data_IF_430448075964
#
_entry.id   IF_430448075964
#
_cell.length_a   1.000
_cell.length_b   1.000
_cell.length_c   1.000
_cell.angle_alpha   90.00
_cell.angle_beta   90.00
_cell.angle_gamma   90.00
#
_symmetry.space_group_name_H-M   'P 1'
#
loop_
_entity.id
_entity.type
_entity.pdbx_description
1 polymer ?
#
# COMPACT_ATOMS: atom_id res chain seq x y z
N UNK A 1 -4.11 -1.28 -32.80
CA UNK A 1 -4.34 -1.67 -31.59
C UNK A 1 -3.10 -1.27 -30.93
N UNK A 2 -2.14 -0.14 -30.57
CA UNK A 2 -1.14 0.23 -29.53
C UNK A 2 -1.09 -0.61 -28.71
N UNK A 3 -1.62 -1.37 -28.15
CA UNK A 3 -1.02 -2.15 -26.88
C UNK A 3 -1.27 -3.34 -27.17
N UNK A 4 -1.24 -4.07 -28.49
CA UNK A 4 -0.75 -5.11 -28.94
C UNK A 4 0.40 -5.61 -29.20
N UNK A 5 1.00 -4.41 -29.59
CA UNK A 5 2.45 -5.18 -30.44
C UNK A 5 3.17 -5.06 -29.09
N UNK A 6 2.97 -3.91 -28.31
CA UNK A 6 3.57 -4.07 -26.88
C UNK A 6 3.20 -5.56 -25.60
N UNK A 7 2.83 -5.89 -25.92
CA UNK A 7 1.50 -7.35 -25.48
C UNK A 7 2.53 -8.37 -26.14
N UNK A 8 2.67 -8.31 -27.12
CA UNK A 8 3.96 -9.55 -27.77
C UNK A 8 5.26 -9.42 -27.11
N UNK A 9 5.30 -8.14 -27.62
CA UNK A 9 7.00 -7.63 -27.15
C UNK A 9 7.38 -8.18 -25.61
N UNK A 10 6.64 -8.18 -24.97
CA UNK A 10 6.52 -8.62 -23.41
C UNK A 10 6.73 -9.84 -23.20
N UNK A 11 5.56 -10.36 -24.25
CA UNK A 11 6.06 -11.86 -24.32
C UNK A 11 6.85 -12.72 -24.94
N UNK A 12 8.00 -11.91 -25.68
CA UNK A 12 8.76 -12.24 -26.37
C UNK A 12 10.00 -12.34 -25.35
N UNK A 13 10.05 -11.60 -23.86
CA UNK A 13 10.98 -11.48 -22.59
C UNK A 13 10.51 -12.84 -22.11
N UNK A 14 9.60 -13.31 -22.14
CA UNK A 14 9.49 -14.32 -21.21
C UNK A 14 8.51 -13.73 -20.16
N UNK A 15 8.23 -12.67 -20.44
CA UNK A 15 6.53 -12.19 -19.58
C UNK A 15 5.52 -12.78 -20.08
N UNK A 16 4.49 -13.63 -19.28
CA UNK A 16 3.08 -13.46 -19.51
C UNK A 16 2.32 -12.27 -19.19
N UNK A 17 1.62 -11.54 -21.09
CA UNK A 17 0.97 -10.10 -20.09
C UNK A 17 -0.49 -10.76 -19.71
N UNK A 18 -0.85 -12.18 -20.62
CA UNK A 18 -2.41 -12.18 -19.91
C UNK A 18 -2.18 -12.50 -18.56
N UNK A 19 -1.58 -13.16 -17.88
CA UNK A 19 -1.52 -13.46 -16.38
C UNK A 19 -1.21 -12.05 -16.39
N UNK A 20 -0.16 -11.30 -16.24
CA UNK A 20 -0.27 -10.17 -15.23
C UNK A 20 -1.37 -9.17 -15.80
N UNK A 21 -2.19 -9.12 -16.59
CA UNK A 21 -3.37 -8.89 -17.29
C UNK A 21 -4.81 -9.02 -16.04
N UNK A 22 -4.45 -10.74 -15.99
CA UNK A 22 -5.54 -10.88 -15.13
C UNK A 22 -5.67 -10.63 -13.44
N UNK A 23 -4.23 -10.85 -13.54
CA UNK A 23 -3.66 -10.67 -11.76
C UNK A 23 -4.56 -9.26 -11.49
N UNK A 24 -4.22 -8.11 -12.55
CA UNK A 24 -4.05 -6.93 -12.61
C UNK A 24 -6.18 -6.88 -12.67
N UNK A 25 -6.64 -7.34 -13.21
CA UNK A 25 -7.99 -7.29 -13.17
C UNK A 25 -8.87 -7.82 -11.75
N UNK A 26 -8.32 -8.84 -11.39
CA UNK A 26 -8.22 -9.45 -10.04
C UNK A 26 -8.00 -8.77 -8.77
N UNK A 27 -7.15 -7.68 -8.92
CA UNK A 27 -6.65 -6.53 -8.42
C UNK A 27 -7.57 -5.35 -8.03
N UNK A 28 -7.90 -5.04 -9.47
CA UNK A 28 -8.87 -3.75 -9.83
C UNK A 28 -10.01 -4.45 -9.22
N UNK A 29 -10.59 -5.72 -8.96
CA UNK A 29 -12.23 -5.98 -8.24
C UNK A 29 -11.74 -6.37 -6.96
N UNK A 30 -10.58 -6.38 -6.37
CA UNK A 30 -10.19 -6.31 -4.82
C UNK A 30 -9.86 -4.91 -4.33
N UNK A 31 -9.45 -4.01 -5.31
CA UNK A 31 -9.61 -2.98 -5.02
C UNK A 31 -11.28 -2.25 -4.96
N UNK A 32 -12.32 -2.58 -5.07
CA UNK A 32 -13.42 -2.39 -4.67
C UNK A 32 -13.51 -2.36 -3.33
N UNK A 33 -13.14 -3.78 -2.58
CA UNK A 33 -13.16 -3.86 -1.13
C UNK A 33 -12.00 -2.97 -0.59
N UNK A 34 -10.77 -2.77 -1.74
CA UNK A 34 -9.57 -1.93 -0.91
C UNK A 34 -8.98 -2.19 0.22
N UNK A 35 -7.77 -1.82 0.63
CA UNK A 35 -6.66 -2.13 1.53
C UNK A 35 -7.71 -1.11 3.39
N UNK A 36 -7.52 -1.97 4.38
CA UNK A 36 -7.81 -0.71 5.26
C UNK A 36 -6.66 -0.17 5.76
N UNK A 37 -5.48 -0.31 5.89
CA UNK A 37 -4.47 0.13 6.48
C UNK A 37 -3.41 -0.06 5.03
N UNK A 38 -2.70 1.21 4.76
CA UNK A 38 -1.55 1.05 3.98
C UNK A 38 -0.26 2.09 4.47
N UNK A 39 0.38 1.06 4.67
CA UNK A 39 1.68 1.83 5.21
C UNK A 39 3.04 2.09 3.97
N UNK A 40 3.41 3.41 3.95
CA UNK A 40 3.96 3.95 2.55
C UNK A 40 5.40 4.10 3.35
N UNK A 41 6.10 3.29 2.43
CA UNK A 41 7.65 2.62 2.50
C UNK A 41 8.23 2.66 1.63
N UNK A 42 9.48 2.46 1.35
CA UNK A 42 11.10 2.94 0.64
C UNK A 42 12.01 1.62 0.87
N UNK A 43 12.04 1.12 -0.39
CA UNK A 43 13.18 -0.16 0.53
C UNK A 43 14.64 0.21 0.70
N UNK A 44 14.73 1.58 0.45
CA UNK A 44 15.84 1.78 1.18
C UNK A 44 16.06 1.98 3.09
N UNK A 45 15.05 2.31 3.26
CA UNK A 45 14.49 1.24 5.05
C UNK A 45 15.57 0.18 5.76
N UNK A 46 15.79 0.18 6.76
CA UNK A 46 16.50 -0.81 7.20
C UNK A 46 16.07 -1.87 7.26
N UNK A 47 16.98 -2.85 7.08
CA UNK A 47 15.89 -4.56 6.61
C UNK A 47 14.74 -5.29 7.65
N UNK A 48 15.46 -4.84 8.88
CA UNK A 48 14.55 -4.88 9.92
C UNK A 48 13.39 -4.26 10.17
N UNK A 49 13.48 -2.78 9.90
CA UNK A 49 12.36 -1.82 10.01
C UNK A 49 11.17 -2.99 8.85
N UNK A 50 11.69 -2.79 7.35
CA UNK A 50 10.91 -3.32 6.67
C UNK A 50 10.20 -5.44 6.71
N UNK A 51 11.49 -5.74 7.70
CA UNK A 51 10.44 -7.13 7.69
C UNK A 51 9.71 -7.15 8.88
N UNK A 52 9.91 -6.04 9.91
CA UNK A 52 8.45 -5.90 10.73
C UNK A 52 7.43 -5.42 10.05
N UNK A 53 7.61 -4.76 9.37
CA UNK A 53 6.31 -4.23 8.71
C UNK A 53 5.74 -5.35 7.34
N UNK A 54 6.40 -5.73 6.70
CA UNK A 54 5.54 -6.70 6.19
C UNK A 54 5.25 -7.97 7.02
N UNK A 55 5.74 -8.77 8.06
CA UNK A 55 5.13 -9.30 8.84
C UNK A 55 3.99 -8.75 9.49
N UNK A 56 3.69 -7.64 10.18
CA UNK A 56 2.59 -6.69 10.75
C UNK A 56 1.58 -7.27 9.99
N UNK A 57 1.90 -6.68 8.41
CA UNK A 57 1.02 -6.07 6.99
C UNK A 57 -0.13 -7.56 7.02
N UNK A 58 0.81 -8.53 7.33
CA UNK A 58 0.12 -9.83 6.82
C UNK A 58 -0.99 -10.15 7.48
N UNK A 59 -1.01 -9.84 9.01
CA UNK A 59 -1.84 -10.32 10.35
C UNK A 59 -2.74 -9.40 10.30
N UNK A 60 -3.28 -8.26 9.57
CA UNK A 60 -3.77 -7.07 9.04
C UNK A 60 -4.50 -6.91 7.85
N UNK A 61 -5.87 -6.24 7.46
CA UNK A 61 -5.97 -5.64 6.25
C UNK A 61 -5.33 -4.67 5.32
N UNK A 62 -4.10 -4.95 5.21
CA UNK A 62 -2.99 -3.63 4.98
C UNK A 62 -2.26 -4.42 3.79
N UNK A 63 -1.75 -3.37 3.43
CA UNK A 63 -0.64 -3.14 2.47
C UNK A 63 0.72 -2.34 2.54
N UNK A 64 1.98 -2.44 2.43
CA UNK A 64 3.16 -1.64 2.14
C UNK A 64 2.74 -1.09 0.54
N UNK A 65 3.03 -0.15 0.72
CA UNK A 65 2.83 0.97 -0.90
C UNK A 65 4.08 1.53 -0.64
N UNK A 66 4.91 1.39 -2.28
CA UNK A 66 5.89 2.33 -2.76
C UNK A 66 5.66 3.42 -3.76
N UNK A 67 6.36 4.61 -3.41
CA UNK A 67 6.11 5.65 -4.53
C UNK A 67 6.67 4.88 -6.06
N UNK A 68 7.62 4.39 -6.25
CA UNK A 68 7.86 3.56 -7.32
C UNK A 68 9.15 2.89 -7.75
N UNK A 69 9.40 1.92 -8.39
CA UNK A 69 10.32 1.17 -8.61
C UNK A 69 11.77 1.60 -8.04
N UNK A 70 12.34 0.54 -7.50
CA UNK A 70 13.57 0.54 -7.17
C UNK A 70 14.56 0.92 -8.07
N UNK A 71 14.92 1.39 -8.16
CA UNK A 71 16.34 2.61 -9.61
C UNK A 71 15.41 1.96 -10.89
N UNK A 72 14.31 2.58 -10.61
CA UNK A 72 13.40 3.15 -12.13
C UNK A 72 13.25 1.46 -12.78
N UNK A 73 13.29 0.57 -12.03
CA UNK A 73 12.99 -0.84 -12.61
C UNK A 73 12.63 -1.92 -11.65
N UNK A 74 11.47 -2.15 -12.85
CA UNK A 74 10.52 -2.97 -11.90
C UNK A 74 11.36 -4.35 -11.71
N UNK A 75 12.28 -5.27 -12.81
CA UNK A 75 13.34 -5.93 -12.48
C UNK A 75 13.90 -6.04 -10.89
N UNK A 76 14.79 -4.84 -10.74
CA UNK A 76 15.47 -4.60 -9.73
C UNK A 76 14.46 -4.16 -7.86
N UNK A 77 13.28 -3.69 -8.80
CA UNK A 77 12.02 -3.97 -7.34
C UNK A 77 12.30 -5.51 -6.83
N UNK A 78 11.61 -6.31 -7.79
CA UNK A 78 11.43 -7.81 -7.43
C UNK A 78 12.47 -8.39 -7.00
N UNK A 79 14.25 -8.33 -7.44
CA UNK A 79 15.67 -8.71 -6.99
C UNK A 79 15.58 -8.23 -5.43
N UNK A 80 15.10 -6.98 -5.51
CA UNK A 80 15.48 -5.97 -3.93
C UNK A 80 14.50 -6.79 -2.91
N UNK A 81 13.00 -7.21 -3.09
CA UNK A 81 12.29 -7.78 -2.46
C UNK A 81 12.31 -9.22 -2.21
N UNK A 82 13.10 -10.09 -2.82
CA UNK A 82 13.70 -11.29 -2.53
C UNK A 82 14.80 -10.94 -1.74
N UNK A 83 15.35 -10.36 -1.99
CA UNK A 83 17.14 -9.88 -1.16
C UNK A 83 16.99 -9.92 0.21
N UNK A 84 15.84 -8.71 0.44
CA UNK A 84 15.27 -8.74 1.91
C UNK A 84 14.35 -9.57 2.56
N UNK A 85 14.20 -10.63 1.03
CA UNK A 85 13.25 -11.88 2.52
C UNK A 85 11.94 -11.06 2.48
N UNK A 86 11.41 -10.45 1.67
CA UNK A 86 10.12 -9.29 1.94
C UNK A 86 9.21 -10.48 0.61
N UNK A 87 9.29 -11.04 0.46
CA UNK A 87 8.79 -11.49 -1.15
C UNK A 87 7.07 -12.39 -0.95
N UNK A 88 7.11 -12.94 0.67
CA UNK A 88 5.46 -12.67 1.22
C UNK A 88 4.55 -11.61 1.53
N UNK A 89 4.97 -10.80 2.02
CA UNK A 89 4.35 -9.39 2.28
C UNK A 89 3.65 -9.11 0.92
N UNK A 90 2.28 -8.11 1.28
CA UNK A 90 1.49 -7.51 0.43
C UNK A 90 2.23 -6.07 -0.11
N UNK A 91 3.53 -5.98 -0.99
CA UNK A 91 3.91 -5.15 -1.38
C UNK A 91 2.99 -4.60 -2.78
N UNK A 92 2.78 -3.38 -2.85
CA UNK A 92 2.40 -2.72 -3.89
C UNK A 92 2.98 -1.53 -4.70
N UNK A 93 3.40 -0.93 -5.94
CA UNK A 93 3.92 0.20 -6.23
C UNK A 93 3.06 1.10 -6.67
N UNK A 94 2.61 2.03 -5.83
CA UNK A 94 1.74 3.00 -6.48
C UNK A 94 1.66 4.35 -6.20
N UNK A 95 2.49 5.14 -7.46
CA UNK A 95 2.72 6.52 -7.04
C UNK A 95 1.86 7.93 -6.82
N UNK A 96 0.60 7.36 -7.09
CA UNK A 96 -0.94 7.60 -7.16
C UNK A 96 -1.56 7.51 -5.86
N UNK A 97 -1.29 6.88 -4.99
CA UNK A 97 -1.98 6.87 -3.39
C UNK A 97 -0.85 7.59 -2.84
N UNK A 98 0.57 7.43 -3.22
CA UNK A 98 1.38 8.75 -2.49
C UNK A 98 0.32 10.10 -2.59
N UNK A 99 0.46 10.98 -3.34
CA UNK A 99 -0.24 11.85 -4.00
C UNK A 99 -1.59 12.09 -3.38
N UNK A 100 -2.55 10.74 -3.29
CA UNK A 100 -3.96 10.96 -2.64
C UNK A 100 -3.85 11.10 -1.27
N UNK A 101 -3.23 10.34 -0.37
CA UNK A 101 -2.82 10.78 0.65
C UNK A 101 -1.67 11.56 1.42
N UNK A 102 -1.27 12.47 0.58
CA UNK A 102 -0.14 13.47 0.63
C UNK A 102 1.13 13.03 1.42
N UNK A 103 1.31 11.88 0.93
CA UNK A 103 3.01 11.49 1.70
C UNK A 103 3.86 12.29 1.17
N UNK A 104 4.52 12.82 2.23
CA UNK A 104 6.10 13.54 1.82
C UNK A 104 7.00 12.97 2.85
N UNK A 105 6.49 12.37 3.50
CA UNK A 105 8.06 11.23 4.54
C UNK A 105 7.58 9.78 4.74
N UNK A 106 8.33 9.04 4.99
CA UNK A 106 8.20 7.50 5.29
C UNK A 106 8.95 7.15 6.33
N UNK A 107 8.50 6.24 7.14
CA UNK A 107 6.91 5.35 6.78
C UNK A 107 5.94 6.72 7.10
N UNK A 108 4.81 6.24 6.51
CA UNK A 108 3.81 6.71 6.88
C UNK A 108 2.65 5.48 6.68
N UNK A 109 1.65 5.54 7.60
CA UNK A 109 0.63 5.08 8.47
C UNK A 109 -0.71 5.36 7.81
N UNK A 110 -1.16 4.90 6.73
CA UNK A 110 -2.89 5.31 6.77
C UNK A 110 -4.23 4.65 7.51
N UNK A 111 -4.79 4.73 7.63
CA UNK A 111 -5.98 4.09 8.10
C UNK A 111 -7.45 4.51 7.56
N UNK A 112 -8.30 3.60 6.56
CA UNK A 112 -9.07 4.74 5.22
C UNK A 112 -10.23 4.31 5.92
N UNK A 113 -11.26 5.20 6.10
CA UNK A 113 -12.70 4.81 6.75
C UNK A 113 -13.33 4.60 5.84
N UNK A 114 -14.07 4.61 4.31
CA UNK A 114 -14.10 4.51 3.06
C UNK A 114 -13.00 3.38 2.41
N UNK A 115 -13.16 2.09 2.29
CA UNK A 115 -12.98 1.57 1.41
C UNK A 115 -13.01 1.78 -0.17
N UNK A 116 -11.78 1.56 -0.89
CA UNK A 116 -11.72 1.46 -2.73
C UNK A 116 -12.24 2.58 -2.98
N UNK A 117 -13.42 2.57 -4.07
CA UNK A 117 -14.14 3.14 -5.01
C UNK A 117 -14.97 4.15 -4.26
N UNK A 118 -15.33 4.12 -3.02
CA UNK A 118 -15.91 4.76 -2.24
C UNK A 118 -15.47 6.29 -1.91
N UNK A 119 -14.13 6.60 -1.40
CA UNK A 119 -13.12 7.28 -1.33
C UNK A 119 -13.65 8.71 -2.25
N UNK A 120 -13.82 9.88 -1.94
CA UNK A 120 -14.25 11.13 -2.15
C UNK A 120 -12.99 11.40 -2.45
N UNK A 121 -12.74 12.38 -3.81
CA UNK A 121 -11.40 13.22 -4.09
C UNK A 121 -11.59 14.63 -4.21
N UNK A 122 -10.86 15.37 -3.97
CA UNK A 122 -10.88 17.14 -4.07
C UNK A 122 -10.67 17.22 -5.53
N UNK A 123 -10.50 18.80 -5.94
CA UNK A 123 -9.46 19.01 -7.29
C UNK A 123 -8.39 18.66 -7.54
N UNK A 124 -7.81 18.34 -6.58
CA UNK A 124 -6.49 17.95 -6.97
C UNK A 124 -6.04 16.51 -6.97
N UNK A 125 -6.90 15.80 -6.58
CA UNK A 125 -6.99 14.05 -7.14
C UNK A 125 -6.61 13.47 -5.39
N UNK A 126 -6.87 14.21 -4.52
CA UNK A 126 -6.22 13.99 -2.95
C UNK A 126 -7.85 13.42 -2.25
N UNK A 127 -7.81 12.33 -1.35
CA UNK A 127 -8.74 11.95 -0.65
C UNK A 127 -8.78 12.81 0.52
N UNK A 128 -10.27 13.42 0.64
CA UNK A 128 -10.70 14.09 1.67
C UNK A 128 -10.06 13.69 2.83
N UNK A 129 -9.49 14.66 3.63
CA UNK A 129 -8.69 14.70 4.89
C UNK A 129 -10.16 13.95 5.65
N UNK A 130 -11.07 14.07 5.84
CA UNK A 130 -12.21 13.46 7.37
C UNK A 130 -12.24 11.76 6.68
N UNK A 131 -11.38 11.61 5.62
CA UNK A 131 -11.55 9.69 5.10
C UNK A 131 -10.84 9.18 5.38
N UNK A 132 -10.08 9.50 6.27
CA UNK A 132 -8.70 8.21 6.36
C UNK A 132 -7.84 9.04 7.74
N UNK A 133 -6.96 8.56 8.25
CA UNK A 133 -5.86 9.03 9.40
C UNK A 133 -4.78 8.86 9.18
N UNK A 134 -3.63 9.31 9.51
CA UNK A 134 -2.58 9.45 9.22
C UNK A 134 -1.46 9.73 9.89
N UNK A 135 -0.47 8.68 10.36
CA UNK A 135 0.53 9.33 11.28
C UNK A 135 1.82 8.99 10.13
N UNK A 136 2.90 9.67 10.59
CA UNK A 136 4.03 9.56 10.18
C UNK A 136 5.22 9.43 10.91
N UNK A 137 6.11 8.41 11.04
CA UNK A 137 7.12 8.94 11.44
C UNK A 137 7.82 6.99 12.15
N UNK A 138 9.02 7.26 12.12
CA UNK A 138 9.63 6.19 12.30
C UNK A 138 9.17 5.53 13.43
N UNK A 139 8.00 4.56 13.62
CA UNK A 139 7.33 3.76 14.03
C UNK A 139 6.81 2.68 14.09
N UNK A 140 6.28 1.39 15.48
CA UNK A 140 5.74 0.22 14.66
C UNK A 140 4.33 0.71 13.98
N UNK A 141 3.93 -0.30 13.50
CA UNK A 141 2.46 -0.24 12.75
C UNK A 141 1.65 -0.05 13.86
N UNK A 142 2.36 -0.95 15.22
CA UNK A 142 0.82 -1.49 16.86
C UNK A 142 1.01 0.53 17.18
N UNK A 143 2.23 0.85 17.10
CA UNK A 143 2.30 2.35 18.00
C UNK A 143 1.31 3.05 17.01
N UNK A 144 1.09 3.18 15.40
CA UNK A 144 0.76 4.11 14.97
C UNK A 144 -0.48 4.16 15.14
N UNK A 145 -0.69 2.90 15.35
CA UNK A 145 -2.47 2.50 15.24
C UNK A 145 -2.78 2.86 16.65
N UNK A 146 -2.56 2.61 17.58
CA UNK A 146 -2.55 3.22 19.07
C UNK A 146 -2.63 4.51 19.03
N UNK A 147 -1.64 5.62 18.52
CA UNK A 147 -1.95 7.03 18.88
C UNK A 147 -3.11 7.33 17.89
N UNK A 148 -3.56 6.70 16.74
CA UNK A 148 -4.43 6.63 16.19
C UNK A 148 -5.68 6.51 16.71
N UNK A 149 -5.88 5.60 17.47
CA UNK A 149 -7.46 5.26 17.98
C UNK A 149 -7.80 6.47 19.05
N UNK A 150 -5.98 6.82 19.74
CA UNK A 150 -6.47 7.79 20.86
C UNK A 150 -6.96 9.49 20.22
N UNK A 151 -6.24 9.75 18.86
CA UNK A 151 -6.60 11.13 18.18
C UNK A 151 -8.25 11.10 17.69
N UNK A 152 -8.86 9.97 17.58
CA UNK A 152 -9.98 9.84 16.78
C UNK A 152 -11.21 10.08 18.04
N UNK A 153 -12.53 10.92 17.53
CA UNK A 153 -13.24 11.20 17.88
C UNK A 153 -14.83 10.86 18.55
N UNK A 154 -15.03 9.51 17.26
CA UNK A 154 -15.99 9.28 17.18
C UNK A 154 -15.83 7.32 17.54
N UNK A 155 -16.93 6.86 17.88
CA UNK A 155 -16.50 5.70 18.42
C UNK A 155 -16.34 4.61 17.00
N UNK A 156 -17.19 5.25 15.65
CA UNK A 156 -17.15 4.23 14.29
C UNK A 156 -15.61 4.11 13.76
N UNK A 157 -14.66 5.26 13.72
CA UNK A 157 -13.73 5.37 13.40
C UNK A 157 -12.84 4.49 14.61
N UNK A 158 -12.48 4.86 15.81
CA UNK A 158 -12.10 3.90 16.74
C UNK A 158 -12.47 2.48 16.56
N UNK A 159 -13.47 1.70 16.39
CA UNK A 159 -13.47 0.42 16.28
C UNK A 159 -12.93 0.30 15.25
N UNK A 160 -12.30 0.65 13.89
CA UNK A 160 -11.98 0.17 12.30
C UNK A 160 -10.80 0.46 12.82
N UNK A 161 -10.01 1.29 13.83
CA UNK A 161 -8.55 1.52 14.16
C UNK A 161 -8.26 -0.20 14.64
N UNK A 162 -9.38 -0.09 15.87
CA UNK A 162 -9.16 -1.40 16.92
C UNK A 162 -9.27 -2.51 16.63
N UNK A 163 -10.39 -2.74 15.56
CA UNK A 163 -10.28 -4.05 14.71
C UNK A 163 -8.82 -4.48 14.16
N UNK A 164 -8.36 -3.65 13.54
CA UNK A 164 -6.73 -4.36 13.11
C UNK A 164 -5.95 -3.74 14.18
N UNK A 165 -5.97 -3.50 15.20
CA UNK A 165 -5.04 -3.59 16.39
C UNK A 165 -5.17 -4.75 16.83
N UNK A 166 -6.74 -5.58 17.13
CA UNK A 166 -6.90 -7.10 17.60
C UNK A 166 -6.19 -7.64 17.12
N UNK A 167 -5.59 -7.52 15.50
CA UNK A 167 -4.98 -8.66 14.88
C UNK A 167 -3.86 -8.60 14.86
N UNK A 168 -3.04 -7.60 15.67
CA UNK A 168 -1.49 -8.05 15.72
C UNK A 168 -1.22 -8.46 17.33
#
# INVERSE_FOLDING_TARGET
>A
DSVAPQITEYRNNNIDIEAIAKRYEKGVVQQQKGERVYIFATLSMPKSTLKQLVTDVRKIDGAIVLRGFYEGSYKKTYQKIQELGLSDGNIQVNPAAFHKYKITQVPSFVVVKKLGANESLDLDGCVLPNEYIKVTGDVSLAYALEKMAASVKNASDREIIEQQLGKL
#
